data_IF_686339495148
#
_entry.id   IF_686339495148
#
_cell.length_a   1.000
_cell.length_b   1.000
_cell.length_c   1.000
_cell.angle_alpha   90.00
_cell.angle_beta   90.00
_cell.angle_gamma   90.00
#
_symmetry.space_group_name_H-M   'P 1'
#
loop_
_entity.id
_entity.type
_entity.pdbx_description
1 polymer ?
#
# COMPACT_ATOMS: atom_id res chain seq x y z
N UNK A 1 7.92 -2.64 15.76
CA UNK A 1 6.66 -3.01 14.62
C UNK A 1 6.46 -2.31 13.59
N UNK A 2 6.72 -1.17 13.55
CA UNK A 2 6.30 -0.42 12.24
C UNK A 2 8.11 -0.39 11.59
N UNK A 3 8.91 -0.58 12.11
CA UNK A 3 10.25 -0.55 11.62
C UNK A 3 10.72 -1.72 11.18
N UNK A 4 9.61 -2.84 10.73
CA UNK A 4 9.90 -4.11 9.73
C UNK A 4 9.38 -3.32 8.39
N UNK A 5 8.56 -2.99 8.33
CA UNK A 5 7.03 -1.99 6.98
C UNK A 5 8.30 -0.79 6.30
N UNK A 6 8.14 -0.43 5.07
CA UNK A 6 8.43 0.36 4.12
C UNK A 6 7.27 0.62 3.71
N UNK A 7 6.65 2.07 4.18
CA UNK A 7 5.24 2.39 3.23
C UNK A 7 5.76 2.79 1.79
N UNK A 8 5.14 2.34 0.77
CA UNK A 8 5.40 2.58 -0.27
C UNK A 8 4.01 3.43 -1.31
N UNK A 9 4.54 4.39 -1.53
CA UNK A 9 3.17 5.50 -2.23
C UNK A 9 3.83 5.77 -3.97
N UNK A 10 3.38 5.26 -4.67
CA UNK A 10 3.32 5.72 -5.94
C UNK A 10 2.22 6.58 -6.33
N UNK A 11 2.43 7.96 -6.33
CA UNK A 11 1.41 9.06 -6.92
C UNK A 11 2.00 9.48 -8.14
N UNK A 12 0.43 9.81 -9.19
CA UNK A 12 1.23 10.55 -10.49
C UNK A 12 0.06 12.09 -10.47
N UNK A 13 0.58 12.90 -10.19
CA UNK A 13 -0.18 14.52 -10.17
C UNK A 13 -1.80 14.12 -8.76
N UNK A 14 -0.92 13.87 -7.45
CA UNK A 14 -1.08 13.45 -6.60
C UNK A 14 -1.50 14.54 -5.59
N UNK A 15 -0.81 15.92 -6.00
CA UNK A 15 -0.42 17.34 -4.71
C UNK A 15 -2.28 17.59 -3.87
N UNK A 16 -2.96 16.94 -4.43
CA UNK A 16 -4.57 17.09 -4.11
C UNK A 16 -4.90 16.33 -2.83
N UNK A 17 -4.35 15.18 -2.86
CA UNK A 17 -4.73 14.15 -1.91
C UNK A 17 -3.31 13.72 -1.08
N UNK A 18 -2.46 14.59 -0.99
CA UNK A 18 -1.19 13.81 -0.08
C UNK A 18 -1.72 14.14 1.41
N UNK A 19 -2.29 14.64 1.91
CA UNK A 19 -2.95 14.90 3.24
C UNK A 19 -3.64 13.41 3.96
N UNK A 20 -4.40 12.85 2.70
CA UNK A 20 -4.96 11.75 3.31
C UNK A 20 -3.78 10.74 3.97
N UNK A 21 -2.53 11.00 3.51
CA UNK A 21 -1.30 10.28 4.13
C UNK A 21 -0.46 10.85 5.23
N UNK A 22 -0.64 11.81 5.81
CA UNK A 22 -0.18 12.09 6.95
C UNK A 22 0.24 11.40 8.44
N UNK A 23 -1.50 10.77 8.41
CA UNK A 23 -1.26 9.72 9.69
C UNK A 23 -0.33 8.38 9.92
N UNK A 24 -0.54 7.99 8.09
CA UNK A 24 0.17 7.03 8.00
C UNK A 24 1.95 7.28 8.71
N UNK A 25 1.93 8.48 7.52
CA UNK A 25 3.28 8.55 7.41
C UNK A 25 4.10 9.06 8.41
N UNK A 26 3.54 10.05 9.03
CA UNK A 26 4.20 10.28 10.27
C UNK A 26 4.95 9.61 11.57
N UNK A 27 4.31 8.39 11.19
CA UNK A 27 4.35 7.11 12.19
C UNK A 27 4.89 5.81 11.62
N UNK A 28 5.66 6.20 9.96
CA UNK A 28 6.50 5.37 9.94
C UNK A 28 7.99 5.79 9.19
N UNK A 29 8.68 4.90 9.98
CA UNK A 29 10.46 5.60 9.96
C UNK A 29 10.65 5.04 8.35
N UNK A 30 10.04 4.04 7.99
CA UNK A 30 10.67 3.61 6.32
C UNK A 30 9.47 4.02 4.88
N UNK A 31 9.79 5.49 5.02
CA UNK A 31 8.91 5.28 3.64
C UNK A 31 9.49 5.41 2.09
N UNK A 32 9.43 5.64 1.27
CA UNK A 32 9.71 5.29 -0.04
C UNK A 32 8.31 6.51 -0.72
N UNK A 33 8.28 7.47 -1.51
CA UNK A 33 7.31 7.91 -2.45
C UNK A 33 7.96 7.98 -3.83
N UNK A 34 7.43 7.08 -4.46
CA UNK A 34 7.89 6.98 -6.35
C UNK A 34 6.94 7.75 -6.92
N UNK A 35 7.80 9.37 -7.09
CA UNK A 35 6.59 9.91 -8.27
C UNK A 35 6.74 9.68 -10.18
N UNK A 36 5.68 9.12 -10.37
CA UNK A 36 5.43 8.82 -11.62
C UNK A 36 5.04 10.05 -12.47
N UNK A 37 6.25 11.06 -12.25
CA UNK A 37 6.07 12.50 -13.52
C UNK A 37 5.49 12.87 -13.56
N UNK A 38 5.04 13.52 -12.07
CA UNK A 38 3.73 14.44 -11.48
C UNK A 38 4.46 16.04 -12.18
N UNK A 39 3.55 16.92 -13.19
CA UNK A 39 3.95 18.32 -13.11
C UNK A 39 3.19 19.21 -12.29
N UNK A 40 2.61 18.76 -11.52
CA UNK A 40 1.83 19.23 -10.17
C UNK A 40 2.30 19.92 -9.01
N UNK A 41 4.02 19.81 -8.71
CA UNK A 41 4.64 19.57 -7.73
C UNK A 41 4.22 18.62 -6.35
N UNK A 42 3.97 17.78 -6.90
CA UNK A 42 3.68 16.42 -5.65
C UNK A 42 5.17 16.29 -5.11
N UNK A 43 5.78 15.77 -6.15
CA UNK A 43 7.34 15.82 -5.24
C UNK A 43 8.08 16.35 -4.13
N UNK A 44 7.69 17.75 -4.74
CA UNK A 44 7.74 18.51 -3.98
C UNK A 44 7.60 18.68 -2.75
N UNK A 45 6.16 18.74 -2.92
CA UNK A 45 5.20 19.16 -1.85
C UNK A 45 5.21 17.37 -0.65
N UNK A 46 5.75 16.68 -1.56
CA UNK A 46 6.01 15.25 -0.36
C UNK A 46 7.32 15.50 -0.08
N UNK A 47 8.06 16.17 -0.50
CA UNK A 47 9.67 16.32 -0.09
C UNK A 47 9.75 17.48 1.48
N UNK A 48 8.91 18.60 1.31
CA UNK A 48 8.33 18.83 2.43
C UNK A 48 7.54 18.81 3.56
N UNK A 49 6.55 17.69 2.83
CA UNK A 49 5.74 17.41 3.78
C UNK A 49 6.57 16.06 5.12
N UNK A 50 7.25 15.43 4.59
CA UNK A 50 7.92 14.08 4.72
C UNK A 50 9.37 13.92 5.23
N UNK A 51 10.08 14.64 5.20
CA UNK A 51 11.44 14.97 4.89
C UNK A 51 12.27 13.97 5.22
N UNK A 52 11.54 12.71 6.01
CA UNK A 52 12.29 11.39 6.42
C UNK A 52 12.39 10.48 5.03
N UNK A 53 11.10 10.94 4.60
CA UNK A 53 10.63 9.50 3.22
C UNK A 53 11.85 9.88 1.88
N UNK A 54 12.01 8.97 1.59
CA UNK A 54 12.92 8.82 0.30
C UNK A 54 11.95 9.21 -0.82
N UNK A 55 12.16 10.21 -1.56
CA UNK A 55 11.54 10.68 -3.25
C UNK A 55 11.87 10.17 -4.27
N UNK A 56 11.61 9.09 -5.03
CA UNK A 56 12.24 9.14 -6.29
C UNK A 56 11.38 9.80 -7.55
N UNK A 57 11.60 10.84 -8.02
CA UNK A 57 10.99 11.17 -8.89
C UNK A 57 11.27 10.93 -10.65
N UNK A 58 10.65 10.06 -10.98
CA UNK A 58 11.11 9.28 -12.38
C UNK A 58 10.92 10.27 -13.70
N UNK A 59 10.84 11.75 -13.44
CA UNK A 59 10.40 12.94 -14.92
C UNK A 59 9.87 12.13 -15.91
N UNK A 60 9.12 10.81 -15.51
CA UNK A 60 7.89 10.68 -16.69
C UNK A 60 7.13 9.73 -16.23
N UNK A 61 6.00 9.55 -16.67
CA UNK A 61 5.20 8.02 -16.40
C UNK A 61 5.96 6.82 -16.64
N UNK A 62 5.70 6.00 -16.07
CA UNK A 62 6.13 4.57 -16.22
C UNK A 62 5.28 3.48 -16.39
N UNK A 63 3.79 3.93 -15.55
CA UNK A 63 3.43 2.93 -15.37
C UNK A 63 3.47 2.47 -13.94
N UNK A 64 2.11 1.87 -13.58
CA UNK A 64 1.86 1.64 -11.74
C UNK A 64 3.14 0.76 -11.52
N UNK A 65 2.86 -0.37 -12.31
CA UNK A 65 3.81 -1.40 -11.71
C UNK A 65 5.20 -1.71 -11.84
N UNK A 66 6.02 -0.23 -13.10
CA UNK A 66 7.15 -0.15 -13.05
C UNK A 66 7.86 1.16 -11.61
N UNK A 67 6.75 1.61 -11.43
CA UNK A 67 7.03 3.01 -10.31
C UNK A 67 7.14 1.99 -9.06
N UNK A 68 6.00 1.03 -8.85
CA UNK A 68 6.06 0.37 -7.82
C UNK A 68 7.63 -0.76 -8.08
N UNK A 69 7.86 -0.95 -8.52
CA UNK A 69 9.25 -2.53 -8.52
C UNK A 69 10.05 -0.99 -8.00
N UNK A 70 10.02 0.13 -8.68
CA UNK A 70 11.32 0.28 -8.32
C UNK A 70 11.46 1.59 -7.09
N UNK A 71 10.13 1.47 -6.25
CA UNK A 71 9.94 1.87 -4.66
C UNK A 71 10.67 0.42 -4.39
N UNK A 72 10.12 -0.67 -4.38
CA UNK A 72 10.82 -1.92 -4.12
C UNK A 72 12.12 -1.77 -3.74
N UNK A 73 12.40 -1.83 -4.99
CA UNK A 73 13.59 -2.07 -5.14
C UNK A 73 14.74 -0.96 -4.15
N UNK A 74 14.53 -0.24 -3.96
CA UNK A 74 14.54 1.16 -2.51
C UNK A 74 14.65 0.88 -1.15
N UNK A 75 13.62 -0.55 -1.45
CA UNK A 75 13.25 -1.04 0.43
C UNK A 75 14.13 -1.68 0.63
N UNK A 76 14.37 -1.36 2.28
CA UNK A 76 15.31 -2.45 2.80
C UNK A 76 15.18 -3.56 4.07
N UNK A 77 13.12 -3.44 4.44
CA UNK A 77 12.72 -4.03 5.02
C UNK A 77 12.23 -4.98 4.84
N UNK A 78 11.64 -6.25 5.40
CA UNK A 78 11.40 -7.43 5.08
C UNK A 78 9.79 -7.12 4.53
N UNK A 79 9.32 -6.19 5.11
CA UNK A 79 7.76 -6.07 3.98
C UNK A 79 7.54 -4.56 4.14
N UNK A 80 6.55 -4.64 2.80
CA UNK A 80 6.68 -3.69 1.90
C UNK A 80 4.67 -3.24 2.04
N UNK A 81 3.91 -2.22 2.46
CA UNK A 81 2.85 -1.59 2.16
C UNK A 81 2.80 -0.82 1.18
N UNK A 82 2.25 -1.41 -0.01
CA UNK A 82 2.17 -0.50 -1.20
C UNK A 82 1.06 0.12 -0.92
N UNK A 83 0.35 1.54 -0.84
CA UNK A 83 -0.82 2.01 -0.54
C UNK A 83 -0.94 3.14 -1.88
N UNK A 84 -2.27 3.34 -2.27
CA UNK A 84 -2.11 4.41 -3.32
C UNK A 84 -2.43 5.73 -2.34
N UNK A 85 -2.26 6.97 -3.15
CA UNK A 85 -1.99 7.83 -2.59
C UNK A 85 -3.67 8.66 -2.07
N UNK A 86 -5.08 8.29 -3.05
CA UNK A 86 -6.27 8.79 -2.58
C UNK A 86 -6.72 7.37 -1.53
N UNK A 87 -5.83 6.24 -0.47
CA UNK A 87 -6.46 5.39 0.62
C UNK A 87 -5.92 5.79 1.90
N UNK A 88 -6.86 5.99 2.76
CA UNK A 88 -6.42 5.98 4.14
C UNK A 88 -6.35 4.56 4.84
N UNK A 89 -4.77 4.88 5.38
CA UNK A 89 -4.51 3.67 6.13
C UNK A 89 -4.20 3.93 7.46
N UNK A 90 -4.91 3.66 8.82
CA UNK A 90 -4.57 4.15 10.18
C UNK A 90 -3.14 3.53 10.68
N UNK A 91 -2.09 4.28 11.33
CA UNK A 91 -1.18 3.36 11.57
C UNK A 91 -1.51 2.16 12.89
N UNK A 92 -3.12 2.12 13.06
CA UNK A 92 -3.21 0.95 14.03
C UNK A 92 -3.62 -0.15 12.80
N UNK A 93 -4.14 0.43 11.41
CA UNK A 93 -4.63 -0.42 10.66
C UNK A 93 -3.50 -1.48 10.22
N UNK A 94 -2.31 -0.52 9.95
CA UNK A 94 -0.91 -0.95 9.32
C UNK A 94 -0.38 -1.93 10.67
N UNK A 95 -0.38 -1.58 11.93
CA UNK A 95 0.44 -2.61 12.51
C UNK A 95 -0.74 -4.04 12.80
N UNK A 96 -1.98 -4.04 12.51
CA UNK A 96 -2.94 -5.04 12.39
C UNK A 96 -2.39 -5.89 10.84
N UNK A 97 -2.09 -5.24 9.86
CA UNK A 97 -1.59 -5.96 8.86
C UNK A 97 0.14 -6.84 9.39
N UNK A 98 0.89 -6.17 9.74
CA UNK A 98 2.04 -6.30 10.20
C UNK A 98 1.82 -7.37 11.10
N UNK A 99 0.97 -7.67 12.01
CA UNK A 99 0.08 -8.64 13.12
C UNK A 99 0.13 -10.03 12.35
N UNK A 100 -0.90 -9.72 11.30
CA UNK A 100 -1.74 -10.49 10.44
C UNK A 100 0.02 -11.40 9.77
N UNK A 101 1.02 -10.65 9.46
CA UNK A 101 1.98 -10.77 8.40
C UNK A 101 2.57 -12.02 9.38
N UNK A 102 2.96 -11.45 10.21
CA UNK A 102 3.45 -12.22 11.23
C UNK A 102 2.95 -13.49 11.84
N UNK A 103 2.13 -13.80 11.86
CA UNK A 103 1.00 -14.95 12.35
C UNK A 103 1.03 -15.79 11.09
N UNK A 104 1.11 -15.42 9.79
CA UNK A 104 1.05 -16.00 8.46
C UNK A 104 2.31 -16.00 7.78
N UNK A 105 3.07 -16.45 8.40
CA UNK A 105 4.98 -16.05 7.43
C UNK A 105 4.87 -16.80 6.06
N UNK A 106 3.61 -18.08 5.75
CA UNK A 106 3.80 -18.05 4.43
C UNK A 106 2.94 -17.53 3.50
N UNK A 107 2.24 -16.34 3.42
CA UNK A 107 1.55 -15.25 3.10
C UNK A 107 2.45 -14.47 2.48
N UNK A 108 2.39 -14.15 1.13
CA UNK A 108 3.17 -13.47 0.22
C UNK A 108 2.51 -12.18 0.17
N UNK A 109 1.15 -11.84 0.27
CA UNK A 109 0.51 -10.59 -0.09
C UNK A 109 -0.38 -10.91 1.15
N UNK A 110 -0.81 -9.42 1.98
CA UNK A 110 -2.13 -9.47 2.76
C UNK A 110 -2.12 -8.02 2.56
N UNK A 111 -3.57 -7.87 1.94
CA UNK A 111 -4.47 -7.24 1.35
C UNK A 111 -5.68 -6.88 2.83
N UNK A 112 -6.24 -5.73 3.50
CA UNK A 112 -7.19 -5.59 4.38
C UNK A 112 -8.67 -5.18 3.49
N UNK A 113 -9.18 -5.19 4.18
CA UNK A 113 -10.72 -4.88 4.04
C UNK A 113 -10.77 -3.44 3.71
N UNK A 114 -11.45 -2.94 2.73
CA UNK A 114 -11.31 -1.67 2.70
C UNK A 114 -12.95 -1.32 2.46
N UNK A 115 -13.23 0.00 3.16
CA UNK A 115 -14.52 1.10 3.24
C UNK A 115 -14.48 1.88 2.25
N UNK A 116 -15.55 1.75 1.95
CA UNK A 116 -16.12 3.11 0.90
C UNK A 116 -16.23 4.35 2.29
N UNK A 117 -16.44 5.27 1.42
CA UNK A 117 -16.85 6.77 2.32
C UNK A 117 -17.79 6.74 3.46
N UNK A 118 -19.16 5.83 2.83
CA UNK A 118 -20.28 5.66 3.75
C UNK A 118 -20.02 4.30 4.94
N UNK A 119 -18.13 4.11 5.15
CA UNK A 119 -18.14 3.17 6.34
C UNK A 119 -18.66 2.17 6.00
N UNK A 120 -18.85 1.75 4.88
CA UNK A 120 -19.58 0.45 4.58
C UNK A 120 -18.50 -0.63 3.94
N UNK A 121 -18.09 -1.87 4.46
CA UNK A 121 -16.91 -2.73 3.73
C UNK A 121 -17.32 -2.90 2.48
N UNK A 122 -16.50 -2.64 1.72
CA UNK A 122 -16.27 -3.12 -0.10
C UNK A 122 -15.62 -4.58 -0.10
N UNK A 123 -15.96 -5.12 -1.13
CA UNK A 123 -15.70 -6.37 -0.93
C UNK A 123 -14.38 -6.20 -2.53
N UNK A 124 -13.46 -6.16 -2.01
CA UNK A 124 -12.22 -5.62 -2.49
C UNK A 124 -11.28 -6.68 -3.45
N UNK A 125 -11.88 -8.31 -2.90
CA UNK A 125 -11.29 -9.17 -3.35
C UNK A 125 -11.88 -10.36 -4.52
N UNK A 126 -11.60 -11.32 -4.69
CA UNK A 126 -12.37 -12.42 -5.26
C UNK A 126 -11.88 -14.07 -4.91
N UNK A 127 -12.89 -14.65 -4.56
CA UNK A 127 -12.43 -15.91 -4.37
C UNK A 127 -11.87 -16.43 -5.32
N UNK A 128 -11.04 -17.98 -5.23
CA UNK A 128 -10.78 -18.49 -6.23
C UNK A 128 -11.24 -19.07 -7.05
N UNK A 129 -11.17 -19.49 -7.99
CA UNK A 129 -12.36 -20.04 -9.28
C UNK A 129 -12.63 -20.80 -9.02
N UNK A 130 -11.72 -22.01 -8.14
CA UNK A 130 -11.82 -23.52 -7.91
C UNK A 130 -12.93 -23.31 -6.96
N UNK A 131 -13.37 -22.20 -5.87
CA UNK A 131 -13.90 -22.07 -4.93
C UNK A 131 -15.35 -21.38 -5.46
N UNK A 132 -15.28 -20.80 -5.85
CA UNK A 132 -16.60 -19.80 -5.62
C UNK A 132 -16.57 -19.15 -7.49
N UNK A 133 -17.64 -19.63 -8.43
CA UNK A 133 -17.68 -18.70 -9.93
C UNK A 133 -18.15 -17.31 -9.75
N UNK A 134 -18.31 -16.64 -8.15
CA UNK A 134 -19.06 -15.38 -8.34
C UNK A 134 -17.85 -14.50 -7.12
N UNK A 135 -17.98 -13.22 -6.88
CA UNK A 135 -17.34 -12.57 -5.41
C UNK A 135 -17.70 -13.35 -4.34
N UNK A 136 -18.43 -14.16 -4.38
CA UNK A 136 -19.16 -14.69 -3.13
C UNK A 136 -19.17 -13.94 -2.21
N UNK A 137 -19.59 -13.96 -0.32
CA UNK A 137 -19.95 -13.55 0.20
C UNK A 137 -18.71 -12.92 1.15
N UNK A 138 -18.80 -11.93 1.70
CA UNK A 138 -17.60 -11.09 2.67
C UNK A 138 -17.08 -12.20 3.31
N UNK A 139 -15.96 -12.41 3.34
CA UNK A 139 -14.82 -13.33 4.95
C UNK A 139 -15.05 -12.78 6.01
N UNK A 140 -15.56 -12.99 6.95
CA UNK A 140 -15.61 -13.04 8.11
C UNK A 140 -14.12 -12.95 9.22
N UNK A 141 -13.15 -13.58 8.42
CA UNK A 141 -12.18 -13.19 8.79
C UNK A 141 -11.13 -13.49 8.00
N UNK A 142 -9.68 -13.34 8.19
CA UNK A 142 -8.48 -13.76 7.08
C UNK A 142 -8.87 -14.96 6.62
N UNK A 143 -8.86 -14.58 4.92
CA UNK A 143 -8.64 -15.67 4.07
C UNK A 143 -8.08 -15.57 2.61
N UNK A 144 -7.57 -17.00 2.44
CA UNK A 144 -7.11 -17.01 1.08
C UNK A 144 -8.04 -16.54 -0.09
N UNK A 145 -7.47 -15.71 -1.10
CA UNK A 145 -7.99 -15.11 -2.27
C UNK A 145 -7.54 -15.46 -3.23
N UNK A 146 -8.21 -15.37 -4.54
CA UNK A 146 -7.43 -15.52 -5.62
C UNK A 146 -7.08 -14.13 -6.39
N UNK A 147 -7.90 -13.10 -5.84
CA UNK A 147 -7.11 -12.05 -6.02
C UNK A 147 -7.53 -10.42 -5.04
N UNK A 148 -7.15 -9.76 -4.86
CA UNK A 148 -6.89 -8.54 -4.18
C UNK A 148 -7.22 -7.28 -5.39
N UNK A 149 -7.86 -5.91 -5.06
CA UNK A 149 -7.74 -4.80 -5.53
C UNK A 149 -6.31 -4.17 -4.95
N UNK A 150 -6.04 -3.45 -5.90
CA UNK A 150 -4.32 -2.94 -5.09
C UNK A 150 -4.13 -1.35 -4.73
N UNK A 151 -5.02 -1.47 -4.19
CA UNK A 151 -4.73 0.00 -3.22
C UNK A 151 -4.61 -0.09 -2.03
N UNK A 152 -4.41 -1.25 -1.68
CA UNK A 152 -3.49 -1.25 -0.11
C UNK A 152 -3.45 -2.63 0.15
N UNK A 153 -2.08 -3.09 -0.09
CA UNK A 153 -1.42 -4.19 -0.02
C UNK A 153 0.08 -4.65 0.82
N UNK A 154 0.27 -5.09 1.74
CA UNK A 154 1.36 -5.53 2.61
C UNK A 154 1.69 -6.94 1.60
N UNK A 155 3.14 -6.83 1.50
CA UNK A 155 3.93 -7.47 0.76
C UNK A 155 5.33 -8.16 1.29
N UNK A 156 5.38 -9.21 1.67
CA UNK A 156 7.03 -9.99 2.31
C UNK A 156 8.02 -10.25 1.17
N UNK A 157 8.56 -9.42 1.10
CA UNK A 157 9.74 -9.16 0.10
C UNK A 157 10.71 -10.59 -0.15
N UNK A 158 10.69 -11.71 1.17
CA UNK A 158 11.71 -13.02 0.82
C UNK A 158 10.46 -14.12 0.40
N UNK A 159 9.78 -13.03 -0.21
CA UNK A 159 8.97 -14.03 -1.45
C UNK A 159 8.59 -14.23 -3.12
N UNK A 160 9.68 -12.76 -3.20
CA UNK A 160 9.29 -12.35 -4.68
C UNK A 160 10.75 -12.21 -4.94
#
# INVERSE_FOLDING_TARGET
MLDQVTVVVVTYHSAHCLEALDALLAHCPHVVISDNGSGDGTPEQARARWPHATVLAHGRNLGFGAANNRALAATRTPLALLVNPDCEVTPDGLRELVRVANHMPEAAIIAPQLEGASGRADVNYRWPSTVLASRGPGAEGPACVGFVVGAAMLFRLSRF
#
